data_IF_086337748195
#
_entry.id   IF_086337748195
#
_cell.length_a   1.000
_cell.length_b   1.000
_cell.length_c   1.000
_cell.angle_alpha   90.00
_cell.angle_beta   90.00
_cell.angle_gamma   90.00
#
_symmetry.space_group_name_H-M   'P 1'
#
loop_
_entity.id
_entity.type
_entity.pdbx_description
1 polymer ?
#
# COMPACT_ATOMS: atom_id res chain seq x y z
N UNK A 1 7.51 7.05 -31.17
CA UNK A 1 6.95 7.08 -29.80
C UNK A 1 5.93 8.45 -29.85
N UNK A 2 4.57 8.38 -30.38
CA UNK A 2 4.11 9.51 -29.91
C UNK A 2 3.96 10.33 -28.90
N UNK A 3 3.79 11.95 -29.14
CA UNK A 3 3.80 12.44 -27.81
C UNK A 3 2.83 12.68 -26.79
N UNK A 4 1.63 12.50 -27.12
CA UNK A 4 0.42 12.11 -26.56
C UNK A 4 0.73 10.67 -26.17
N UNK A 5 0.74 9.81 -26.31
CA UNK A 5 1.34 8.15 -25.48
C UNK A 5 2.52 8.49 -24.69
N UNK A 6 3.37 9.09 -24.50
CA UNK A 6 4.44 9.19 -23.34
C UNK A 6 3.91 10.06 -22.19
N UNK A 7 3.17 11.21 -22.47
CA UNK A 7 2.36 11.57 -21.26
C UNK A 7 1.23 10.97 -20.63
N UNK A 8 0.48 10.38 -21.57
CA UNK A 8 -0.09 9.42 -20.79
C UNK A 8 0.48 8.15 -20.19
N UNK A 9 1.57 7.72 -20.64
CA UNK A 9 2.42 6.50 -19.45
C UNK A 9 2.73 7.12 -18.52
N UNK A 10 3.21 8.54 -18.57
CA UNK A 10 3.82 9.26 -17.35
C UNK A 10 2.96 9.33 -16.48
N UNK A 11 1.42 9.83 -16.71
CA UNK A 11 0.80 10.05 -15.62
C UNK A 11 -0.16 8.88 -14.91
N UNK A 12 -0.17 7.62 -15.84
CA UNK A 12 0.02 6.39 -15.22
C UNK A 12 0.42 6.05 -14.27
N UNK A 13 2.16 6.23 -14.55
CA UNK A 13 3.06 5.40 -13.66
C UNK A 13 2.68 6.64 -12.12
N UNK A 14 3.07 8.06 -11.80
CA UNK A 14 2.42 9.05 -11.16
C UNK A 14 1.20 8.23 -10.43
N UNK A 15 0.31 8.09 -11.00
CA UNK A 15 -0.93 7.67 -10.22
C UNK A 15 -0.98 6.30 -9.59
N UNK A 16 0.17 5.28 -10.09
CA UNK A 16 0.20 4.55 -9.65
C UNK A 16 1.24 4.42 -7.87
N UNK A 17 1.89 5.29 -8.53
CA UNK A 17 2.48 5.33 -7.10
C UNK A 17 1.80 6.67 -6.04
N UNK A 18 1.42 7.20 -6.03
CA UNK A 18 0.33 7.30 -5.39
C UNK A 18 -0.92 6.84 -4.95
N UNK A 19 -1.44 5.99 -5.42
CA UNK A 19 -2.26 4.97 -5.51
C UNK A 19 -1.48 4.39 -3.95
N UNK A 20 -0.37 4.16 -4.35
CA UNK A 20 0.23 3.01 -3.39
C UNK A 20 0.85 3.78 -1.91
N UNK A 21 1.18 4.81 -2.14
CA UNK A 21 1.38 6.16 -1.29
C UNK A 21 -0.04 5.59 -0.35
N UNK A 22 -1.19 6.24 -1.03
CA UNK A 22 -2.69 6.21 -0.21
C UNK A 22 -2.91 5.34 0.68
N UNK A 23 -3.10 3.83 0.11
CA UNK A 23 -3.27 2.57 0.70
C UNK A 23 -2.56 2.24 1.88
N UNK A 24 -1.23 2.52 2.22
CA UNK A 24 0.23 2.72 2.85
C UNK A 24 -0.71 3.40 4.07
N UNK A 25 -1.20 4.51 3.92
CA UNK A 25 -1.76 5.51 5.02
C UNK A 25 -3.15 4.99 5.12
N UNK A 26 -4.46 4.04 4.42
CA UNK A 26 -5.24 3.88 4.59
C UNK A 26 -4.76 2.55 5.77
N UNK A 27 -4.62 1.74 5.26
CA UNK A 27 -3.92 0.61 6.25
C UNK A 27 -3.59 0.76 7.67
N UNK A 28 -2.52 1.88 7.63
CA UNK A 28 -2.38 2.59 9.04
C UNK A 28 -3.18 3.12 10.21
N UNK A 29 -4.44 3.48 9.33
CA UNK A 29 -5.13 4.29 9.57
C UNK A 29 -6.41 3.58 10.20
N UNK A 30 -6.91 2.45 9.64
CA UNK A 30 -7.50 1.37 10.14
C UNK A 30 -7.27 0.41 11.30
N UNK A 31 -5.67 0.17 11.37
CA UNK A 31 -5.53 -0.42 12.33
C UNK A 31 -5.22 0.53 13.64
N UNK A 32 -4.84 1.54 13.36
CA UNK A 32 -5.06 2.57 14.16
C UNK A 32 -6.38 2.92 14.88
N UNK A 33 -7.39 3.06 14.11
CA UNK A 33 -8.75 3.59 14.41
C UNK A 33 -9.64 2.43 15.23
N UNK A 34 -8.82 0.79 14.52
CA UNK A 34 -9.76 -0.67 15.41
C UNK A 34 -9.27 -0.55 16.36
N UNK A 35 -7.90 -0.37 16.84
CA UNK A 35 -6.71 -0.28 17.95
C UNK A 35 -7.29 0.70 18.87
N UNK A 36 -7.57 1.66 18.25
CA UNK A 36 -8.62 2.52 19.72
C UNK A 36 -9.91 2.21 19.92
N UNK A 37 -10.83 1.90 19.02
CA UNK A 37 -11.71 1.44 19.24
C UNK A 37 -11.86 0.76 19.86
N UNK A 38 -11.03 -0.63 20.33
CA UNK A 38 -11.01 -2.00 20.92
C UNK A 38 -10.51 -1.69 22.39
N UNK A 39 -10.17 -0.34 22.33
CA UNK A 39 -9.18 0.00 23.76
C UNK A 39 -10.27 0.64 23.95
N UNK A 40 -11.28 1.52 23.75
CA UNK A 40 -12.54 2.28 24.27
C UNK A 40 -13.44 1.24 24.79
N UNK A 41 -13.71 -0.13 24.05
CA UNK A 41 -14.83 -0.52 24.83
C UNK A 41 -14.02 -1.28 25.76
N UNK A 42 -12.69 -2.19 25.60
CA UNK A 42 -12.43 -3.02 26.91
C UNK A 42 -11.99 -2.23 27.28
N UNK A 43 -11.44 -1.27 27.61
CA UNK A 43 -10.24 -1.01 28.80
C UNK A 43 -9.02 -1.39 28.70
N UNK A 44 -8.96 -2.27 27.65
CA UNK A 44 -7.31 -2.47 27.72
C UNK A 44 -6.36 -2.12 27.12
N UNK A 45 -5.89 -1.65 27.47
CA UNK A 45 -5.07 -0.07 26.75
C UNK A 45 -3.70 -1.35 25.29
N UNK A 46 -3.25 -2.75 25.92
CA UNK A 46 -2.57 -2.97 24.69
C UNK A 46 -3.08 -3.85 23.76
N UNK A 47 -4.32 -3.31 23.48
CA UNK A 47 -5.21 -3.86 22.15
C UNK A 47 -5.07 -2.40 21.13
N UNK A 48 -4.93 -1.44 21.77
CA UNK A 48 -4.23 -0.21 20.86
C UNK A 48 -3.14 -0.57 19.82
N UNK A 49 -2.16 -0.72 20.95
CA UNK A 49 -0.84 -1.25 20.41
C UNK A 49 -0.76 -2.33 19.65
N UNK A 50 -1.70 -3.38 19.30
CA UNK A 50 -1.88 -4.41 18.44
C UNK A 50 -2.65 -3.88 17.29
N UNK A 51 -3.59 -3.19 17.19
CA UNK A 51 -4.07 -2.51 15.94
C UNK A 51 -2.89 -1.70 15.34
N UNK A 52 -2.81 -1.08 16.41
CA UNK A 52 -1.55 -0.14 15.53
C UNK A 52 0.10 -1.07 14.96
N UNK A 53 -0.19 -2.08 15.51
CA UNK A 53 0.99 -3.44 14.88
C UNK A 53 0.62 -4.48 13.84
N UNK A 54 -0.83 -4.23 13.67
CA UNK A 54 -1.34 -4.57 12.53
C UNK A 54 -1.29 -3.86 11.47
N UNK A 55 -1.45 -2.83 11.40
CA UNK A 55 -1.96 -1.75 10.47
C UNK A 55 -0.54 -1.50 10.15
N UNK A 56 0.47 -1.35 10.30
CA UNK A 56 1.73 -0.92 9.97
C UNK A 56 2.45 -2.70 9.56
N UNK A 57 1.57 -3.84 9.47
CA UNK A 57 2.14 -4.85 8.90
C UNK A 57 1.05 -5.17 7.53
N UNK A 58 0.01 -4.71 7.73
CA UNK A 58 -0.91 -4.60 6.47
C UNK A 58 -0.59 -3.69 5.24
N UNK A 59 -0.03 -2.44 5.99
CA UNK A 59 1.11 -1.48 5.48
C UNK A 59 2.43 -2.01 4.56
N UNK A 60 2.90 -3.10 5.32
CA UNK A 60 4.56 -3.66 4.60
C UNK A 60 4.31 -4.70 3.68
N UNK A 61 2.74 -5.69 4.27
CA UNK A 61 2.51 -6.43 3.33
C UNK A 61 1.96 -5.82 1.79
N UNK A 62 1.10 -4.47 1.66
CA UNK A 62 1.16 -4.68 0.75
C UNK A 62 1.84 -3.37 -0.27
N UNK A 63 2.75 -2.88 0.13
CA UNK A 63 4.10 -2.93 -0.71
C UNK A 63 4.89 -3.81 -0.93
N UNK A 64 5.26 -4.86 -0.26
CA UNK A 64 5.67 -6.00 -0.76
C UNK A 64 5.24 -6.66 -1.93
N UNK A 65 3.57 -6.55 -1.93
CA UNK A 65 3.26 -7.22 -2.96
C UNK A 65 3.19 -6.49 -4.06
N UNK A 66 2.80 -4.98 -3.77
CA UNK A 66 2.82 -4.23 -5.22
C UNK A 66 4.42 -3.98 -5.52
N UNK A 67 5.60 -4.49 -4.64
CA UNK A 67 7.27 -4.67 -5.23
C UNK A 67 7.06 -5.78 -6.05
N UNK A 68 6.40 -7.08 -6.09
CA UNK A 68 6.73 -8.23 -6.17
C UNK A 68 5.57 -8.11 -7.68
N UNK A 69 4.62 -7.34 -8.00
CA UNK A 69 4.08 -7.33 -8.82
C UNK A 69 4.59 -6.57 -10.17
N UNK A 70 5.46 -5.23 -9.60
CA UNK A 70 6.51 -4.48 -10.41
C UNK A 70 7.55 -5.50 -10.87
N UNK A 71 8.23 -6.13 -10.19
CA UNK A 71 9.65 -6.96 -10.68
C UNK A 71 8.62 -8.23 -11.68
N UNK A 72 7.71 -8.93 -11.26
CA UNK A 72 7.34 -9.74 -12.27
C UNK A 72 6.70 -8.89 -13.58
N UNK A 73 6.53 -7.84 -13.39
CA UNK A 73 5.72 -7.08 -14.87
C UNK A 73 7.28 -6.97 -15.90
N UNK A 74 8.60 -6.43 -14.99
CA UNK A 74 9.63 -6.36 -15.45
C UNK A 74 10.24 -7.26 -16.05
N UNK A 75 9.98 -8.80 -15.46
CA UNK A 75 10.66 -10.16 -15.72
C UNK A 75 9.88 -10.39 -17.29
N UNK A 76 8.46 -10.23 -17.08
CA UNK A 76 7.85 -10.56 -18.70
C UNK A 76 7.99 -9.58 -19.60
N UNK A 77 8.25 -8.50 -19.48
CA UNK A 77 8.64 -7.40 -20.35
C UNK A 77 10.44 -8.02 -20.73
N UNK A 78 11.22 -8.33 -20.30
CA UNK A 78 12.47 -8.82 -20.40
C UNK A 78 12.47 -10.02 -21.27
N UNK A 79 11.56 -11.28 -20.91
CA UNK A 79 11.48 -12.69 -21.85
C UNK A 79 10.62 -12.00 -22.81
N UNK A 80 9.63 -10.82 -23.13
CA UNK A 80 9.27 -10.89 -24.16
C UNK A 80 10.38 -9.98 -25.68
N UNK A 81 10.86 -9.84 -25.44
CA UNK A 81 12.27 -9.18 -26.32
C UNK A 81 13.34 -10.97 -26.67
#
# INVERSE_FOLDING_TARGET
MNKRKKIIQKSIEAANGLSLGISIIVAIIIGVALGYFLKKITGLTFLFWLGVFWGIAAAILNVYKAYKAQVKSYEEFQNKK
#
